data_IF_327178360497
#
_entry.id   IF_327178360497
#
_cell.length_a   1.000
_cell.length_b   1.000
_cell.length_c   1.000
_cell.angle_alpha   90.00
_cell.angle_beta   90.00
_cell.angle_gamma   90.00
#
_symmetry.space_group_name_H-M   'P 1'
#
loop_
_entity.id
_entity.type
_entity.pdbx_description
1 polymer ?
#
# COMPACT_ATOMS: atom_id res chain seq x y z
N UNK A 1 14.53 5.29 5.82
CA UNK A 1 12.91 5.36 5.92
C UNK A 1 12.36 4.24 5.96
N UNK A 2 12.11 3.44 6.58
CA UNK A 2 11.47 1.63 6.63
C UNK A 2 10.34 1.68 7.48
N UNK A 3 9.92 2.80 8.18
CA UNK A 3 8.14 2.76 8.96
C UNK A 3 7.48 2.63 8.22
N UNK A 4 7.07 3.69 7.15
CA UNK A 4 6.40 3.56 6.43
C UNK A 4 5.75 1.75 5.66
N UNK A 5 6.55 1.02 5.80
CA UNK A 5 6.04 -0.29 5.19
C UNK A 5 5.99 -1.32 6.00
N UNK A 6 6.34 -1.42 6.99
CA UNK A 6 5.91 -1.89 8.47
C UNK A 6 3.98 -1.43 8.82
N UNK A 7 3.61 -0.31 8.35
CA UNK A 7 2.68 -0.06 8.77
C UNK A 7 1.67 -1.01 8.10
N UNK A 8 1.82 -0.77 6.98
CA UNK A 8 0.84 -1.60 5.75
C UNK A 8 0.87 -3.23 6.22
N UNK A 9 1.29 -3.78 6.39
CA UNK A 9 1.50 -5.20 6.67
C UNK A 9 1.41 -5.88 8.14
N UNK A 10 1.83 -5.17 9.41
CA UNK A 10 1.89 -5.50 10.65
C UNK A 10 0.39 -5.45 11.19
N UNK A 11 0.73 -6.25 12.43
CA UNK A 11 -0.78 -6.26 13.39
C UNK A 11 -1.43 -5.33 13.69
N UNK A 12 -0.99 -4.13 13.56
CA UNK A 12 -1.46 -2.61 13.58
C UNK A 12 -2.45 -2.49 12.97
N UNK A 13 -2.18 -3.17 11.96
CA UNK A 13 -3.43 -2.51 10.91
C UNK A 13 -5.04 -3.39 11.12
N UNK A 14 -4.40 -4.64 11.46
CA UNK A 14 -5.77 -5.30 11.82
C UNK A 14 -6.51 -4.89 12.72
N UNK A 15 -5.96 -4.73 14.08
CA UNK A 15 -6.38 -3.72 15.08
C UNK A 15 -6.97 -2.08 14.67
N UNK A 16 -6.68 -1.67 13.77
CA UNK A 16 -7.04 -0.32 13.09
C UNK A 16 -8.44 -0.72 12.66
N UNK A 17 -8.72 -2.15 11.65
CA UNK A 17 -9.81 -2.62 10.89
C UNK A 17 -11.03 -2.95 12.06
N UNK A 18 -10.68 -3.11 13.21
CA UNK A 18 -11.52 -3.90 14.00
C UNK A 18 -11.71 -2.64 15.45
N UNK A 19 -11.15 -1.48 15.37
CA UNK A 19 -11.64 -0.51 15.54
C UNK A 19 -13.07 0.23 15.00
N UNK A 20 -12.28 0.37 13.06
CA UNK A 20 -13.45 0.82 12.21
C UNK A 20 -14.39 0.40 12.62
N UNK A 21 -14.30 -1.29 12.44
CA UNK A 21 -15.87 -2.21 12.74
C UNK A 21 -16.36 -1.66 14.26
N UNK A 22 -15.96 -1.85 15.24
CA UNK A 22 -16.46 -1.09 16.50
C UNK A 22 -17.21 -0.12 16.19
N UNK A 23 -16.68 1.20 15.68
CA UNK A 23 -17.30 2.36 15.47
C UNK A 23 -18.11 2.49 14.77
N UNK A 24 -18.53 1.47 13.88
CA UNK A 24 -19.33 1.35 12.62
C UNK A 24 -20.49 1.11 13.71
N UNK A 25 -20.20 -0.48 14.34
CA UNK A 25 -21.55 -0.57 14.94
C UNK A 25 -22.28 0.14 16.01
N UNK A 26 -21.01 0.81 16.82
CA UNK A 26 -21.70 2.06 17.83
C UNK A 26 -22.46 3.32 16.86
N UNK A 27 -22.21 3.26 15.89
CA UNK A 27 -23.00 4.56 14.94
C UNK A 27 -24.23 4.01 14.36
N UNK A 28 -24.37 2.59 14.56
CA UNK A 28 -25.42 1.83 13.83
C UNK A 28 -26.16 2.23 15.57
N UNK A 29 -25.81 1.56 16.51
CA UNK A 29 -25.96 1.41 17.77
C UNK A 29 -27.38 2.80 18.23
N UNK A 30 -26.29 4.07 18.03
CA UNK A 30 -26.78 5.35 18.40
C UNK A 30 -28.13 5.77 17.57
N UNK A 31 -27.94 5.32 15.79
CA UNK A 31 -29.24 5.87 15.23
C UNK A 31 -30.79 4.85 15.23
N UNK A 32 -29.92 3.87 15.86
CA UNK A 32 -31.02 2.85 16.29
C UNK A 32 -31.79 3.26 17.67
N UNK A 33 -30.82 3.72 18.85
CA UNK A 33 -31.80 4.62 19.87
C UNK A 33 -32.64 5.94 19.89
N UNK A 34 -32.00 6.46 18.65
CA UNK A 34 -32.73 7.38 18.07
C UNK A 34 -34.03 7.65 17.37
N UNK A 35 -33.84 6.27 16.91
CA UNK A 35 -35.19 6.48 16.32
C UNK A 35 -35.07 6.48 14.23
N UNK A 36 -33.63 6.80 14.09
CA UNK A 36 -33.09 7.41 12.49
C UNK A 36 -32.50 6.68 12.18
N UNK A 37 -32.46 5.71 12.24
CA UNK A 37 -31.72 4.21 11.72
C UNK A 37 -32.25 4.30 10.13
N UNK A 38 -33.47 4.56 9.61
CA UNK A 38 -33.70 5.03 8.10
C UNK A 38 -33.80 6.21 7.63
N UNK A 39 -33.54 7.55 8.29
CA UNK A 39 -33.35 8.47 7.88
C UNK A 39 -32.10 8.54 7.30
N UNK A 40 -30.65 7.97 8.28
CA UNK A 40 -29.66 8.01 7.73
C UNK A 40 -29.05 7.16 7.47
N UNK A 41 -30.16 6.64 6.35
CA UNK A 41 -29.73 5.59 5.37
C UNK A 41 -28.62 5.60 4.16
N UNK A 42 -28.88 6.93 3.91
CA UNK A 42 -27.33 7.48 2.90
C UNK A 42 -26.24 7.67 2.98
N UNK A 43 -26.10 8.03 4.87
CA UNK A 43 -24.70 7.92 5.36
C UNK A 43 -24.01 6.64 6.10
N UNK A 44 -24.96 5.72 6.32
CA UNK A 44 -24.62 4.49 6.38
C UNK A 44 -24.34 3.26 5.25
N UNK A 45 -24.96 3.44 4.18
CA UNK A 45 -24.10 2.92 2.88
C UNK A 45 -23.15 3.77 2.70
N UNK A 46 -22.69 5.26 2.49
CA UNK A 46 -21.14 5.64 2.36
C UNK A 46 -20.41 4.88 3.50
N UNK A 47 -20.91 4.69 4.64
CA UNK A 47 -20.06 4.39 5.85
C UNK A 47 -19.44 2.62 6.04
N UNK A 48 -20.55 1.90 4.95
CA UNK A 48 -20.21 0.65 4.52
C UNK A 48 -19.51 0.59 3.48
N UNK A 49 -19.41 1.42 3.16
CA UNK A 49 -19.26 1.14 1.66
C UNK A 49 -17.53 1.28 1.91
N UNK A 50 -17.21 2.52 2.82
CA UNK A 50 -15.76 2.76 2.87
C UNK A 50 -15.16 1.77 3.71
N UNK A 51 -15.43 0.91 5.10
CA UNK A 51 -15.45 -0.25 5.52
C UNK A 51 -15.21 -1.05 4.80
N UNK A 52 -16.18 -1.57 3.88
CA UNK A 52 -15.83 -2.51 3.05
C UNK A 52 -14.28 -2.49 2.12
N UNK A 53 -14.22 -1.96 1.13
CA UNK A 53 -12.89 -1.57 0.68
C UNK A 53 -11.87 -0.97 1.44
N UNK A 54 -11.92 -1.22 2.82
CA UNK A 54 -10.89 -0.74 3.58
C UNK A 54 -10.29 -2.55 3.67
N UNK A 55 -11.54 -3.41 4.27
CA UNK A 55 -11.59 -5.11 4.82
C UNK A 55 -11.44 -5.53 3.65
N UNK A 56 -11.60 -5.15 2.14
CA UNK A 56 -11.18 -5.70 0.49
C UNK A 56 -9.60 -5.66 0.70
N UNK A 57 -9.22 -4.33 0.74
CA UNK A 57 -7.72 -4.36 0.89
C UNK A 57 -7.09 -4.98 1.72
N UNK A 58 -7.00 -5.61 2.91
CA UNK A 58 -6.97 -6.09 3.74
C UNK A 58 -6.87 -8.10 3.65
N UNK A 59 -7.87 -8.34 2.69
CA UNK A 59 -8.19 -9.80 2.82
C UNK A 59 -7.15 -10.10 1.34
N UNK A 60 -7.63 -8.92 0.43
CA UNK A 60 -6.62 -9.04 -1.30
C UNK A 60 -4.79 -9.28 -1.09
N UNK A 61 -4.45 -8.29 -0.18
CA UNK A 61 -3.65 -8.20 0.31
C UNK A 61 -3.01 -9.19 1.35
N UNK A 62 -4.05 -9.72 2.08
CA UNK A 62 -3.25 -11.28 3.48
C UNK A 62 -3.22 -12.06 1.93
N UNK A 63 -3.85 -12.33 0.91
CA UNK A 63 -4.11 -13.25 0.00
C UNK A 63 -2.86 -13.52 -1.52
N UNK A 64 -2.56 -12.08 -1.54
CA UNK A 64 -1.31 -12.00 -2.60
C UNK A 64 0.04 -11.09 -1.86
N UNK A 65 -0.16 -10.71 -1.29
CA UNK A 65 1.44 -9.59 -0.77
C UNK A 65 2.08 -11.07 0.47
N UNK A 66 1.95 -12.26 -0.11
CA UNK A 66 3.14 -13.53 0.94
C UNK A 66 4.43 -12.69 1.34
N UNK A 67 4.83 -13.53 1.89
CA UNK A 67 6.32 -12.67 2.35
C UNK A 67 7.33 -12.83 1.32
N UNK A 68 7.29 -13.80 0.30
CA UNK A 68 7.94 -14.19 -0.90
C UNK A 68 7.94 -13.05 -2.07
N UNK A 69 6.56 -12.57 -1.71
CA UNK A 69 6.13 -11.40 -3.20
C UNK A 69 7.36 -9.53 -2.71
N UNK A 70 6.95 -9.47 -0.75
CA UNK A 70 7.59 -8.34 0.34
C UNK A 70 9.22 -8.52 -0.36
N UNK A 71 9.64 -10.20 0.03
CA UNK A 71 11.00 -10.18 -0.59
C UNK A 71 11.52 -10.59 -1.79
N UNK A 72 10.92 -10.58 -2.76
CA UNK A 72 10.86 -10.12 -4.20
C UNK A 72 11.56 -8.37 -4.56
N UNK A 73 10.17 -7.61 -4.10
CA UNK A 73 10.06 -6.51 -4.34
C UNK A 73 11.39 -5.57 -3.80
N UNK A 74 11.89 -6.38 -2.07
CA UNK A 74 13.02 -5.73 -1.21
C UNK A 74 14.40 -6.30 -2.80
N UNK A 75 14.27 -7.29 -3.04
CA UNK A 75 15.50 -7.43 -3.76
C UNK A 75 15.76 -6.71 -4.91
N UNK A 76 14.39 -6.45 -5.74
CA UNK A 76 14.45 -5.26 -6.79
C UNK A 76 15.04 -4.17 -6.62
N UNK A 77 14.04 -3.14 -5.62
CA UNK A 77 14.75 -2.43 -4.69
C UNK A 77 16.27 -1.87 -4.44
N UNK A 78 17.04 -2.90 -3.72
CA UNK A 78 18.06 -3.34 -3.69
C UNK A 78 18.74 -3.20 -4.88
N UNK A 79 18.31 -3.68 -5.63
CA UNK A 79 19.13 -3.78 -6.95
C UNK A 79 19.11 -2.38 -7.52
N UNK A 80 17.83 -1.80 -7.82
CA UNK A 80 17.50 -0.24 -8.30
C UNK A 80 18.85 0.40 -7.62
N UNK A 81 19.09 0.06 -6.18
CA UNK A 81 19.77 1.04 -5.13
C UNK A 81 21.13 0.97 -5.69
N UNK A 82 21.82 -0.05 -5.76
CA UNK A 82 22.92 -0.46 -6.41
C UNK A 82 23.44 0.01 -8.18
N UNK A 83 22.29 -0.48 -8.54
CA UNK A 83 22.21 0.44 -10.22
C UNK A 83 22.16 1.95 -10.18
N UNK A 84 21.51 2.82 -9.07
CA UNK A 84 21.63 3.98 -9.27
C UNK A 84 22.85 4.63 -8.53
N UNK A 85 23.81 3.74 -7.48
CA UNK A 85 25.04 3.91 -6.70
C UNK A 85 26.39 3.76 -8.30
N UNK A 86 25.85 2.73 -8.72
CA UNK A 86 26.79 2.39 -9.80
C UNK A 86 26.79 3.40 -10.75
N UNK A 87 25.59 3.94 -11.38
CA UNK A 87 25.17 5.19 -12.41
C UNK A 87 25.97 6.38 -11.65
N UNK A 88 25.97 6.22 -10.62
CA UNK A 88 26.45 7.74 -9.63
C UNK A 88 28.16 7.62 -9.60
N UNK A 89 29.19 6.38 -9.86
CA UNK A 89 29.92 6.62 -9.06
C UNK A 89 30.86 6.33 -10.89
N UNK A 90 30.00 6.69 -12.15
CA UNK A 90 30.36 6.97 -13.55
C UNK A 90 30.26 8.30 -14.25
N UNK A 91 30.97 9.29 -13.54
CA UNK A 91 30.95 10.37 -13.98
C UNK A 91 32.62 9.99 -15.16
N UNK A 92 31.74 9.62 -16.18
CA UNK A 92 32.81 9.09 -17.63
C UNK A 92 33.59 10.20 -17.65
N UNK A 93 34.95 10.18 -17.46
CA UNK A 93 35.84 11.47 -18.12
C UNK A 93 36.96 10.48 -19.02
N UNK A 94 36.16 9.54 -20.40
CA UNK A 94 37.04 10.09 -21.61
C UNK A 94 35.72 9.03 -22.63
N UNK A 95 35.15 9.76 -23.27
CA UNK A 95 34.06 9.39 -24.35
C UNK A 95 34.79 8.52 -25.67
N UNK A 96 35.15 7.73 -25.53
CA UNK A 96 35.47 6.79 -26.34
C UNK A 96 34.93 5.25 -26.26
N UNK A 97 34.02 4.82 -26.08
CA UNK A 97 33.49 3.49 -26.32
C UNK A 97 32.86 3.05 -27.77
N UNK A 98 33.15 2.30 -28.24
CA UNK A 98 32.99 1.76 -29.24
C UNK A 98 31.66 1.93 -29.85
N UNK A 99 30.57 1.07 -28.98
CA UNK A 99 29.24 0.64 -29.32
C UNK A 99 28.44 2.22 -28.90
N UNK A 100 28.67 2.92 -28.71
CA UNK A 100 28.02 4.74 -28.40
C UNK A 100 27.82 5.05 -30.02
N UNK A 101 28.34 4.72 -31.24
CA UNK A 101 28.01 5.34 -32.46
C UNK A 101 26.74 4.51 -33.19
N UNK A 102 25.69 4.64 -33.75
CA UNK A 102 25.24 4.61 -34.76
C UNK A 102 25.83 3.58 -36.12
N UNK A 103 25.08 2.60 -36.46
CA UNK A 103 26.01 2.18 -37.80
C UNK A 103 25.74 2.73 -39.14
N UNK A 104 27.29 3.36 -39.12
CA UNK A 104 27.20 3.63 -40.97
C UNK A 104 27.69 5.14 -40.87
N UNK A 105 28.75 4.95 -41.22
CA UNK A 105 29.55 6.20 -41.72
C UNK A 105 30.91 5.18 -42.17
#
# INVERSE_FOLDING_TARGET
>A
MSDDKDQVYGPERAERLVALLRALAERIQELDRAGRLLEAAPDLQRLLGNVRSELFHYEVRSTYDTPEVAESRRIVEEAEGRGAELANGFEDPDGDEPWRRPPGQ
#
